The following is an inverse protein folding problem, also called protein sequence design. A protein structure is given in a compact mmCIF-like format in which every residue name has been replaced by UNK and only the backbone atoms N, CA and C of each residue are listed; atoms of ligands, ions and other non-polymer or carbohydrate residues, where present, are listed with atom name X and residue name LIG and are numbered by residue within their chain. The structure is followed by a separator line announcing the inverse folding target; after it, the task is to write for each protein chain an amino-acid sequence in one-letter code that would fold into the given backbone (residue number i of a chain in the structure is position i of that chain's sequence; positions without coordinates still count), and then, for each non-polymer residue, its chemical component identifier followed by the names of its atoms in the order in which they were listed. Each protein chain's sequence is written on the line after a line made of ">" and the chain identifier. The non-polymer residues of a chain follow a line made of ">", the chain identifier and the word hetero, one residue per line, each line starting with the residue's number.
data_IF_378510556630
#
_entry.id   IF_378510556630
#
_cell.length_a   1.000
_cell.length_b   1.000
_cell.length_c   1.000
_cell.angle_alpha   90.00
_cell.angle_beta   90.00
_cell.angle_gamma   90.00
#
_symmetry.space_group_name_H-M   'P 1'
#
loop_
_entity.id
_entity.type
_entity.pdbx_description
1 polymer ?
#
# COMPACT_ATOMS: atom_id res chain seq x y z
N UNK A 1 2.23 22.10 -11.70
CA UNK A 1 2.45 21.23 -12.34
C UNK A 1 3.53 21.46 -13.78
N UNK A 2 3.95 22.26 -14.31
CA UNK A 2 4.52 22.29 -15.30
C UNK A 2 6.14 22.81 -14.59
N UNK A 3 6.03 23.60 -13.87
CA UNK A 3 7.70 23.83 -12.89
C UNK A 3 8.68 23.00 -13.61
N UNK A 4 8.82 21.25 -13.33
CA UNK A 4 9.42 20.20 -13.35
C UNK A 4 9.42 19.62 -14.77
N UNK A 5 8.79 20.01 -15.86
CA UNK A 5 8.35 18.88 -16.84
C UNK A 5 9.36 19.80 -17.90
N UNK A 6 10.11 18.67 -18.71
CA UNK A 6 10.55 19.24 -19.83
C UNK A 6 10.08 18.16 -21.11
N UNK A 7 10.09 18.73 -21.96
CA UNK A 7 9.64 18.10 -23.72
C UNK A 7 11.01 17.54 -23.80
N UNK A 8 10.70 16.05 -23.77
CA UNK A 8 12.30 15.46 -24.67
C UNK A 8 12.03 15.19 -26.14
N UNK A 9 10.88 15.55 -27.08
CA UNK A 9 10.56 14.99 -28.14
C UNK A 9 11.73 16.02 -28.95
N UNK A 10 12.50 15.19 -29.74
CA UNK A 10 13.57 15.69 -30.09
C UNK A 10 13.44 16.30 -31.54
N UNK A 11 12.45 16.10 -32.34
CA UNK A 11 11.24 16.03 -33.53
C UNK A 11 10.26 16.76 -33.66
N UNK A 12 10.26 18.37 -34.03
CA UNK A 12 9.16 18.76 -34.05
C UNK A 12 8.05 18.63 -34.65
N UNK A 13 8.25 17.57 -35.93
CA UNK A 13 7.09 17.16 -36.58
C UNK A 13 6.24 15.65 -35.96
N UNK A 14 7.21 15.11 -35.08
CA UNK A 14 6.62 14.07 -34.33
C UNK A 14 5.52 14.49 -33.33
N UNK A 15 6.68 15.57 -32.51
CA UNK A 15 5.26 16.39 -31.32
C UNK A 15 4.44 16.56 -32.09
N UNK A 16 4.44 17.68 -33.39
CA UNK A 16 3.05 17.79 -34.47
C UNK A 16 2.22 17.19 -34.73
N UNK A 17 2.75 15.85 -34.90
CA UNK A 17 1.39 15.04 -35.32
C UNK A 17 0.97 14.06 -33.96
N UNK A 18 1.74 14.04 -32.59
CA UNK A 18 0.99 13.84 -31.18
C UNK A 18 -0.35 14.57 -31.21
N UNK A 19 0.53 15.96 -31.18
CA UNK A 19 -0.68 17.26 -30.65
C UNK A 19 -2.34 17.23 -31.55
N UNK A 20 -1.67 16.85 -32.82
CA UNK A 20 -2.32 17.06 -34.30
C UNK A 20 -3.60 15.56 -33.60
N UNK A 21 -2.77 14.53 -32.91
CA UNK A 21 -4.18 13.26 -32.51
C UNK A 21 -4.56 13.37 -31.39
N UNK A 22 -4.17 14.30 -29.92
CA UNK A 22 -4.94 14.62 -29.10
C UNK A 22 -5.97 15.94 -29.42
N UNK A 23 -5.95 16.90 -30.39
CA UNK A 23 -6.64 17.65 -30.64
C UNK A 23 -7.75 17.20 -31.30
N UNK A 24 -7.84 15.60 -31.63
CA UNK A 24 -9.28 15.19 -32.44
C UNK A 24 -9.60 14.44 -31.01
N UNK A 25 -9.38 14.49 -29.67
CA UNK A 25 -10.50 13.93 -29.00
C UNK A 25 -11.54 14.88 -28.47
N UNK A 26 -12.82 14.44 -28.17
CA UNK A 26 -13.52 15.51 -27.84
C UNK A 26 -13.50 15.43 -26.44
N UNK A 27 -14.09 16.36 -25.79
CA UNK A 27 -13.74 16.91 -24.14
C UNK A 27 -15.00 17.01 -23.54
N UNK A 28 -16.01 17.12 -23.99
CA UNK A 28 -17.59 17.68 -23.97
C UNK A 28 -18.64 17.05 -23.07
N UNK A 29 -18.72 16.04 -22.67
CA UNK A 29 -19.44 15.09 -21.14
C UNK A 29 -18.49 14.48 -20.87
N UNK A 30 -19.14 14.55 -19.62
CA UNK A 30 -18.72 13.19 -18.21
C UNK A 30 -17.99 11.98 -19.12
N UNK A 31 -18.92 11.42 -19.43
CA UNK A 31 -18.53 10.02 -20.50
C UNK A 31 -17.23 9.81 -21.42
N UNK A 32 -16.70 11.54 -22.24
CA UNK A 32 -15.56 11.59 -22.46
C UNK A 32 -14.68 11.66 -21.28
N UNK A 33 -14.98 12.10 -20.14
CA UNK A 33 -13.72 12.55 -19.22
C UNK A 33 -13.68 10.69 -18.24
N UNK A 34 -14.50 10.34 -18.32
CA UNK A 34 -14.19 8.62 -17.78
C UNK A 34 -13.52 7.65 -19.09
N UNK A 35 -13.60 8.27 -20.04
CA UNK A 35 -12.73 7.39 -21.26
C UNK A 35 -11.56 7.69 -21.17
N UNK A 36 -11.27 8.87 -21.14
CA UNK A 36 -10.28 9.26 -21.00
C UNK A 36 -9.40 8.99 -20.25
N UNK A 37 -9.62 8.98 -18.86
CA UNK A 37 -9.22 8.14 -16.97
C UNK A 37 -9.21 7.19 -17.81
N UNK A 38 -9.72 6.09 -18.49
CA UNK A 38 -9.79 4.52 -18.70
C UNK A 38 -8.00 4.67 -19.64
N UNK A 39 -8.47 5.32 -20.51
CA UNK A 39 -7.10 5.22 -21.79
C UNK A 39 -6.05 5.82 -21.14
N UNK A 40 -6.06 6.55 -19.96
CA UNK A 40 -4.51 7.30 -19.49
C UNK A 40 -4.24 5.78 -18.53
N UNK A 41 -5.54 5.41 -17.56
CA UNK A 41 -4.87 4.48 -16.85
C UNK A 41 -4.19 3.54 -17.26
N UNK A 42 -4.77 2.75 -18.73
CA UNK A 42 -4.18 2.02 -19.42
C UNK A 42 -2.79 2.20 -20.34
N UNK A 43 -2.59 3.84 -20.36
CA UNK A 43 -1.14 4.30 -20.63
C UNK A 43 -0.31 4.11 -19.53
N UNK A 44 -0.96 4.58 -18.36
CA UNK A 44 0.27 4.66 -17.19
C UNK A 44 0.33 2.78 -17.22
N UNK A 45 -0.32 1.90 -16.78
CA UNK A 45 0.14 0.72 -16.58
C UNK A 45 0.86 0.31 -17.77
N UNK A 46 1.20 0.35 -18.89
CA UNK A 46 1.99 0.07 -20.01
C UNK A 46 3.38 1.15 -19.91
N UNK A 47 3.15 2.29 -19.27
CA UNK A 47 4.48 3.23 -19.10
C UNK A 47 4.89 2.52 -17.51
N UNK A 48 4.57 2.15 -16.80
CA UNK A 48 5.35 1.39 -15.93
C UNK A 48 5.59 -0.08 -16.23
N UNK A 49 5.04 -0.70 -17.01
CA UNK A 49 5.65 -1.73 -17.61
C UNK A 49 6.96 -1.55 -18.50
N UNK A 50 6.84 -0.74 -19.44
CA UNK A 50 7.87 -0.69 -19.63
C UNK A 50 9.34 0.26 -19.49
N UNK A 51 8.33 0.83 -18.06
CA UNK A 51 9.78 1.57 -16.86
C UNK A 51 10.07 0.52 -15.57
N UNK A 52 9.51 -1.18 -15.78
CA UNK A 52 9.95 -1.84 -15.34
C UNK A 52 11.39 -2.17 -14.76
N UNK A 53 12.51 -1.72 -15.34
CA UNK A 53 13.86 -1.63 -15.35
C UNK A 53 14.66 -1.01 -14.99
N UNK A 54 13.85 0.10 -14.56
CA UNK A 54 14.43 1.84 -14.44
C UNK A 54 14.86 1.74 -12.68
N UNK A 55 14.04 1.93 -12.02
CA UNK A 55 14.11 2.77 -10.52
C UNK A 55 13.12 1.86 -9.16
N UNK A 56 12.41 0.76 -9.31
CA UNK A 56 11.87 0.20 -7.91
C UNK A 56 10.64 0.71 -8.42
N UNK A 57 9.61 0.96 -9.18
CA UNK A 57 8.10 1.88 -9.21
C UNK A 57 7.70 0.79 -9.55
N UNK A 58 6.74 -0.02 -8.24
CA UNK A 58 5.59 -0.75 -8.71
C UNK A 58 4.07 -0.32 -8.80
N UNK A 59 3.55 -0.39 -9.50
CA UNK A 59 2.17 -0.35 -10.14
C UNK A 59 1.24 -1.15 -9.52
N UNK A 60 0.43 -0.62 -8.34
CA UNK A 60 -0.29 -1.42 -7.90
C UNK A 60 -1.63 -1.76 -8.09
N UNK A 61 -1.98 -3.03 -8.42
CA UNK A 61 -2.85 -3.34 -9.32
C UNK A 61 -4.19 -2.95 -8.87
N UNK A 62 -5.03 -2.88 -9.75
CA UNK A 62 -6.69 -2.04 -9.71
C UNK A 62 -7.02 -2.47 -8.93
N UNK A 63 -7.37 -3.94 -9.23
CA UNK A 63 -7.90 -5.09 -8.03
C UNK A 63 -7.77 -5.02 -6.74
N UNK A 64 -6.21 -5.06 -6.67
CA UNK A 64 -5.97 -4.82 -4.86
C UNK A 64 -6.42 -3.59 -4.25
N UNK A 65 -6.21 -2.50 -4.69
CA UNK A 65 -7.13 -1.02 -4.29
C UNK A 65 -7.81 -1.18 -4.22
N UNK A 66 -9.03 -1.58 -5.08
CA UNK A 66 -10.31 -1.62 -4.77
C UNK A 66 -10.45 -2.44 -3.40
N UNK A 67 -9.76 -3.29 -3.34
CA UNK A 67 -10.57 -4.33 -2.30
C UNK A 67 -9.64 -3.10 -0.78
N UNK A 68 -8.36 -2.99 -0.76
CA UNK A 68 -8.20 -1.83 0.27
C UNK A 68 -8.81 -0.93 0.94
N UNK A 69 -9.39 -0.14 -0.20
CA UNK A 69 -10.72 0.77 -0.18
C UNK A 69 -11.73 0.56 0.26
N UNK A 70 -12.42 -0.86 -0.12
CA UNK A 70 -13.36 -1.33 0.22
C UNK A 70 -13.62 -1.96 1.60
N UNK A 71 -12.41 -2.36 2.12
CA UNK A 71 -12.33 -2.63 3.52
C UNK A 71 -11.85 -1.30 4.39
N UNK A 72 -11.11 -0.17 3.84
CA UNK A 72 -10.65 0.75 4.80
C UNK A 72 -11.90 1.91 4.83
N UNK A 73 -13.16 1.75 3.72
CA UNK A 73 -14.26 2.38 3.44
C UNK A 73 -13.93 3.90 3.30
N UNK A 74 -13.37 4.63 2.83
CA UNK A 74 -13.14 6.20 3.22
C UNK A 74 -14.23 7.14 3.07
N UNK A 75 -14.53 8.09 3.74
CA UNK A 75 -15.77 8.68 4.13
C UNK A 75 -15.03 10.56 3.85
N UNK A 76 -15.91 11.36 3.50
CA UNK A 76 -15.97 12.48 2.95
C UNK A 76 -16.00 13.32 4.52
N UNK A 77 -14.82 13.93 4.85
CA UNK A 77 -14.38 14.78 5.60
C UNK A 77 -13.05 13.64 6.48
N UNK A 78 -13.12 12.81 6.01
CA UNK A 78 -11.97 12.04 6.21
C UNK A 78 -10.35 12.69 5.49
N UNK A 79 -9.18 13.19 6.27
CA UNK A 79 -7.99 13.67 5.95
C UNK A 79 -7.21 11.85 5.07
N UNK A 80 -7.35 11.80 3.75
CA UNK A 80 -6.98 10.25 3.24
C UNK A 80 -5.35 10.73 2.63
N UNK A 81 -4.54 9.94 3.22
CA UNK A 81 -3.09 10.14 3.14
C UNK A 81 -2.71 8.93 2.09
N UNK A 82 -1.79 8.93 1.44
CA UNK A 82 -0.73 8.06 0.99
C UNK A 82 0.46 8.43 0.78
N UNK A 83 1.68 8.26 1.45
CA UNK A 83 3.10 8.62 1.85
C UNK A 83 4.14 8.24 1.09
N UNK A 84 3.44 7.60 -0.75
CA UNK A 84 4.31 7.20 -2.08
C UNK A 84 3.20 6.93 -2.59
N UNK A 85 2.51 8.10 -2.96
CA UNK A 85 1.38 8.27 -3.94
C UNK A 85 1.19 7.38 -5.23
N UNK A 86 2.26 7.49 -5.88
CA UNK A 86 2.97 6.99 -7.06
C UNK A 86 2.20 7.74 -8.30
N UNK A 87 1.15 7.08 -8.64
CA UNK A 87 0.10 7.60 -10.36
C UNK A 87 -1.05 8.00 -9.44
N UNK A 88 -0.82 8.11 -7.91
CA UNK A 88 -2.42 8.43 -7.01
C UNK A 88 -3.45 7.38 -6.97
N UNK A 89 -2.94 5.98 -7.11
CA UNK A 89 -3.82 4.65 -7.57
C UNK A 89 -4.86 4.65 -6.40
N UNK A 90 -4.30 4.83 -5.06
CA UNK A 90 -4.75 4.93 -4.22
C UNK A 90 -5.75 5.74 -3.66
N UNK A 91 -5.50 7.36 -4.11
CA UNK A 91 -6.11 8.59 -3.73
C UNK A 91 -7.28 8.48 -5.12
N UNK A 92 -7.44 8.45 -6.00
CA UNK A 92 -8.09 8.53 -6.96
C UNK A 92 -9.11 7.35 -6.73
N UNK A 93 -8.71 5.84 -6.57
CA UNK A 93 -10.16 5.18 -6.00
C UNK A 93 -10.89 5.23 -5.00
N UNK A 94 -10.34 5.71 -4.02
CA UNK A 94 -10.63 6.58 -2.59
C UNK A 94 -11.99 7.53 -2.91
N UNK A 95 -11.68 8.26 -4.11
CA UNK A 95 -12.39 9.47 -4.47
C UNK A 95 -13.61 8.61 -5.17
N UNK A 96 -13.36 8.04 -6.13
CA UNK A 96 -14.61 7.34 -6.79
C UNK A 96 -15.51 6.56 -5.91
N UNK A 97 -14.98 5.84 -4.87
CA UNK A 97 -15.56 5.53 -3.60
C UNK A 97 -16.51 6.20 -3.16
N UNK A 98 -15.96 7.21 -2.64
CA UNK A 98 -16.50 8.53 -1.47
C UNK A 98 -17.92 8.75 -2.59
N UNK A 99 -17.97 9.10 -3.92
CA UNK A 99 -18.62 9.37 -5.29
C UNK A 99 -19.84 8.06 -5.43
N UNK A 100 -19.37 7.02 -5.49
CA UNK A 100 -20.14 5.68 -5.97
C UNK A 100 -21.21 5.21 -5.34
N UNK A 101 -22.76 5.45 -4.99
CA UNK A 101 -23.43 5.21 -3.81
C UNK A 101 -23.94 3.37 -3.72
N UNK A 102 -23.56 3.06 -5.44
CA UNK A 102 -23.62 1.69 -5.41
C UNK A 102 -23.11 0.74 -4.25
N UNK A 103 -21.58 1.51 -4.01
CA UNK A 103 -20.52 0.99 -3.25
C UNK A 103 -20.52 1.26 -1.82
N UNK A 104 -20.60 3.01 -1.93
CA UNK A 104 -20.37 3.36 -0.60
C UNK A 104 -22.40 3.75 -0.50
N UNK A 105 -22.92 3.40 0.62
CA UNK A 105 -24.26 3.30 1.35
C UNK A 105 -24.31 4.90 1.66
N UNK A 106 -23.22 5.25 2.44
CA UNK A 106 -23.29 6.50 3.15
C UNK A 106 -22.84 7.66 1.93
N UNK A 107 -22.79 7.59 0.45
CA UNK A 107 -22.68 8.58 -0.36
C UNK A 107 -24.02 8.92 -0.73
N UNK A 108 -23.98 10.59 -0.44
CA UNK A 108 -25.17 10.91 -0.82
C UNK A 108 -25.25 12.17 -1.96
N UNK A 109 -25.64 12.41 -2.07
CA UNK A 109 -26.08 13.68 -2.92
C UNK A 109 -24.85 14.86 -2.45
N UNK A 110 -23.95 15.24 -2.56
CA UNK A 110 -22.76 16.33 -2.24
C UNK A 110 -23.33 17.40 -2.49
N UNK A 111 -23.33 18.25 -1.22
CA UNK A 111 -23.60 19.81 -1.11
C UNK A 111 -22.51 20.58 -1.87
N UNK A 112 -22.20 21.64 -1.67
CA UNK A 112 -21.29 22.31 -2.21
C UNK A 112 -19.99 22.53 -1.28
N UNK A 113 -20.35 22.49 0.39
CA UNK A 113 -19.52 22.20 1.01
C UNK A 113 -18.47 21.03 1.27
N UNK A 114 -19.12 19.93 1.03
CA UNK A 114 -18.78 18.93 0.43
C UNK A 114 -17.51 18.39 -0.70
N UNK A 115 -18.30 18.97 -1.57
CA UNK A 115 -17.28 19.11 -2.83
C UNK A 115 -16.28 20.07 -2.51
N UNK A 116 -16.05 21.09 -1.54
CA UNK A 116 -14.81 21.83 -1.40
C UNK A 116 -14.02 20.91 -0.76
N UNK A 117 -14.85 19.98 0.69
CA UNK A 117 -13.98 19.47 1.31
C UNK A 117 -13.20 18.08 0.46
N UNK A 118 -13.87 17.37 -0.48
CA UNK A 118 -13.59 16.25 -1.07
C UNK A 118 -12.23 16.72 -2.13
N UNK A 119 -12.53 18.61 -2.71
CA UNK A 119 -11.23 18.74 -3.81
C UNK A 119 -10.26 18.93 -3.05
N UNK A 120 -10.38 19.95 -1.66
CA UNK A 120 -8.92 20.41 -1.30
C UNK A 120 -8.68 19.84 0.32
N UNK A 121 -9.33 19.32 1.04
CA UNK A 121 -9.33 18.62 2.23
C UNK A 121 -9.50 17.36 2.78
N UNK A 122 -9.13 16.68 1.34
CA UNK A 122 -9.88 15.08 1.48
C UNK A 122 -8.48 14.13 1.36
N UNK A 123 -7.35 14.89 0.01
CA UNK A 123 -6.19 14.27 -0.46
C UNK A 123 -5.01 14.89 -0.02
N UNK A 124 -4.22 14.13 0.45
CA UNK A 124 -2.72 14.23 0.73
C UNK A 124 -1.56 13.18 0.30
N UNK A 125 -0.46 13.50 -0.12
CA UNK A 125 0.26 12.71 -0.24
C UNK A 125 2.21 13.46 -0.61
N UNK A 126 2.77 12.28 -0.49
CA UNK A 126 4.31 12.54 -1.05
C UNK A 126 4.12 11.53 -1.95
N UNK A 127 5.33 12.19 -2.94
CA UNK A 127 6.04 11.44 -3.87
C UNK A 127 7.12 12.20 -4.17
N UNK A 128 8.54 11.48 -4.14
CA UNK A 128 10.10 11.64 -4.72
C UNK A 128 10.38 12.01 -6.07
N UNK A 129 9.64 11.39 -6.75
CA UNK A 129 10.17 10.85 -8.39
C UNK A 129 9.01 12.41 -9.10
N UNK A 130 9.70 13.58 -10.05
CA UNK A 130 8.79 14.59 -10.75
C UNK A 130 8.23 13.81 -11.46
N UNK A 131 8.35 12.97 -12.42
CA UNK A 131 7.82 12.63 -13.30
C UNK A 131 6.43 11.71 -12.58
N UNK A 132 6.75 10.83 -11.40
CA UNK A 132 6.06 10.43 -10.92
C UNK A 132 4.50 10.84 -10.75
N UNK A 133 5.17 11.95 -9.90
CA UNK A 133 4.35 13.60 -9.35
C UNK A 133 3.06 13.84 -9.90
N UNK A 134 3.96 14.17 -11.10
CA UNK A 134 2.99 14.84 -11.93
C UNK A 134 2.21 13.78 -12.60
N UNK A 135 2.31 12.88 -13.12
CA UNK A 135 1.44 11.28 -13.52
C UNK A 135 0.00 11.47 -12.60
N UNK A 136 0.25 11.00 -11.12
CA UNK A 136 -0.88 10.65 -10.34
C UNK A 136 -1.17 12.02 -10.42
N UNK A 137 -0.65 13.70 -10.00
CA UNK A 137 -1.41 14.72 -9.97
C UNK A 137 -2.68 14.83 -11.34
N UNK A 138 -2.11 14.27 -12.80
CA UNK A 138 -3.02 14.47 -13.59
C UNK A 138 -4.18 13.31 -13.42
N UNK A 139 -3.80 12.16 -12.89
CA UNK A 139 -4.63 10.92 -12.18
C UNK A 139 -5.42 11.39 -11.63
N UNK A 140 -5.25 12.38 -10.51
CA UNK A 140 -6.37 13.21 -9.68
C UNK A 140 -7.50 14.14 -9.77
N UNK A 141 -6.97 14.80 -10.53
CA UNK A 141 -7.53 15.62 -12.45
C UNK A 141 -8.75 14.82 -12.77
N UNK A 142 -8.31 13.83 -13.51
CA UNK A 142 -8.95 13.01 -14.02
C UNK A 142 -10.10 11.84 -13.38
N UNK A 143 -9.97 11.86 -12.23
CA UNK A 143 -10.74 11.30 -10.96
C UNK A 143 -11.45 12.77 -10.83
N UNK A 144 -11.21 13.96 -11.27
CA UNK A 144 -12.49 15.00 -10.84
C UNK A 144 -11.67 15.88 -9.33
N UNK A 145 -10.61 15.69 -9.15
CA UNK A 145 -10.47 16.26 -8.12
C UNK A 145 -9.05 17.05 -8.37
N UNK A 146 -9.03 18.64 -8.28
CA UNK A 146 -7.96 19.11 -8.98
C UNK A 146 -7.26 19.51 -7.86
N UNK A 147 -7.77 20.29 -6.71
CA UNK A 147 -6.93 20.73 -6.08
C UNK A 147 -6.33 19.55 -4.63
N UNK A 148 -6.26 18.43 -5.01
CA UNK A 148 -5.72 17.63 -3.78
C UNK A 148 -4.00 18.32 -3.47
N UNK A 149 -4.06 18.20 -1.88
CA UNK A 149 -2.65 18.78 -1.83
C UNK A 149 -1.45 17.80 -1.70
N UNK A 150 -0.86 17.34 -2.73
CA UNK A 150 0.35 16.91 -3.38
C UNK A 150 1.70 17.39 -4.00
N UNK A 151 1.86 17.04 -2.82
CA UNK A 151 3.40 16.84 -2.35
C UNK A 151 4.91 16.21 -3.09
N UNK A 152 6.00 17.22 -4.11
CA UNK A 152 7.11 16.62 -4.40
C UNK A 152 8.36 16.72 -3.72
N UNK A 153 8.43 15.16 -2.68
CA UNK A 153 9.18 15.30 -1.43
C UNK A 153 9.67 13.99 -0.98
N UNK A 154 10.85 13.73 -0.35
CA UNK A 154 10.65 12.34 0.76
C UNK A 154 10.44 12.48 1.44
N UNK A 155 9.03 11.57 1.90
CA UNK A 155 8.90 11.01 2.90
C UNK A 155 9.88 10.94 3.99
N UNK A 156 10.49 9.93 4.26
CA UNK A 156 11.38 9.44 5.04
C UNK A 156 12.44 10.61 5.49
N UNK A 157 12.42 11.58 4.55
CA UNK A 157 12.70 13.27 5.44
C UNK A 157 11.99 13.80 6.02
N UNK A 158 10.86 13.69 6.38
CA UNK A 158 9.68 14.64 6.79
C UNK A 158 9.64 14.12 8.28
N UNK A 159 10.21 14.95 9.16
CA UNK A 159 9.97 14.75 10.76
C UNK A 159 8.30 14.66 11.35
N UNK A 160 8.07 13.66 11.35
CA UNK A 160 7.24 13.16 11.75
C UNK A 160 6.86 13.29 13.33
N UNK A 161 8.17 13.56 14.00
CA UNK A 161 8.03 14.01 15.61
C UNK A 161 7.09 15.22 15.69
N UNK A 162 6.09 15.19 17.21
CA UNK A 162 5.36 16.39 17.56
C UNK A 162 4.38 16.49 16.64
N UNK A 163 3.61 15.39 15.42
CA UNK A 163 2.46 16.03 15.06
C UNK A 163 1.50 15.93 15.46
N UNK A 164 0.91 17.15 15.79
CA UNK A 164 -0.46 17.53 16.19
C UNK A 164 -1.43 16.90 16.01
N UNK A 165 -2.64 16.23 16.88
CA UNK A 165 -3.86 15.03 16.19
C UNK A 165 -4.53 15.42 15.68
N UNK A 166 -4.81 16.92 15.33
CA UNK A 166 -5.41 17.56 14.08
C UNK A 166 -4.46 17.27 12.71
N UNK A 167 -3.89 17.64 12.74
CA UNK A 167 -2.62 17.63 11.25
C UNK A 167 -2.58 15.83 11.10
N UNK A 168 -3.02 15.21 11.69
CA UNK A 168 -2.81 13.67 11.28
C UNK A 168 -4.25 13.35 10.51
N UNK A 169 -3.73 12.34 9.67
CA UNK A 169 -4.67 11.46 8.90
C UNK A 169 -5.82 10.63 9.65
N UNK A 170 -6.96 10.51 8.82
CA UNK A 170 -7.96 9.80 9.35
C UNK A 170 -7.89 8.21 8.78
N UNK A 171 -7.31 8.32 7.79
CA UNK A 171 -7.30 7.13 6.68
C UNK A 171 -6.09 7.06 5.91
N UNK A 172 -5.38 6.17 5.57
CA UNK A 172 -4.00 5.71 5.36
C UNK A 172 -3.68 4.40 4.22
N UNK A 173 -3.61 4.85 3.04
CA UNK A 173 -3.70 4.00 1.65
C UNK A 173 -2.53 3.69 1.35
N UNK A 174 -1.65 2.42 1.10
CA UNK A 174 0.16 3.03 0.59
C UNK A 174 0.10 1.82 0.27
N UNK A 175 1.49 1.46 -0.42
CA UNK A 175 2.13 0.59 -1.17
C UNK A 175 3.77 1.02 -1.21
N UNK A 176 4.49 0.89 -0.07
CA UNK A 176 5.77 1.21 0.35
C UNK A 176 7.00 1.09 -0.92
N UNK A 177 7.93 1.17 -1.07
CA UNK A 177 8.66 0.67 -2.29
C UNK A 177 9.18 -0.50 -1.56
N UNK A 178 10.19 -1.46 -1.79
CA UNK A 178 10.66 -2.56 -1.48
C UNK A 178 12.25 -2.73 -2.04
N UNK A 179 12.65 -3.31 -0.91
CA UNK A 179 14.15 -3.58 -0.86
C UNK A 179 14.80 -2.15 -1.18
N UNK A 180 14.60 -1.22 -0.88
CA UNK A 180 15.33 0.09 -0.78
C UNK A 180 15.97 0.43 0.78
N UNK A 181 17.39 1.28 0.87
CA UNK A 181 18.00 1.22 2.08
C UNK A 181 18.59 2.70 2.18
N UNK A 182 18.40 3.30 3.56
CA UNK A 182 18.08 4.37 4.17
C UNK A 182 19.36 5.00 4.10
N UNK A 183 20.01 6.00 3.81
CA UNK A 183 21.53 6.24 4.37
C UNK A 183 21.55 6.54 6.34
N UNK A 184 22.74 5.90 6.65
CA UNK A 184 22.78 6.22 8.20
C UNK A 184 22.36 7.33 8.93
N UNK A 185 22.58 8.54 8.55
CA UNK A 185 22.28 9.72 9.46
C UNK A 185 20.86 9.69 9.10
N UNK A 186 20.03 9.66 8.50
CA UNK A 186 18.38 9.51 8.33
C UNK A 186 17.81 8.81 8.99
N UNK A 187 18.53 7.92 9.61
CA UNK A 187 17.77 6.95 10.55
C UNK A 187 17.45 7.49 12.15
N UNK A 188 18.07 8.37 12.07
CA UNK A 188 18.10 8.68 13.57
C UNK A 188 16.64 9.76 13.74
N UNK A 189 15.84 9.90 12.20
CA UNK A 189 14.81 10.39 12.33
C UNK A 189 13.79 9.46 13.14
N UNK A 190 13.37 8.53 13.16
CA UNK A 190 12.74 7.51 13.46
C UNK A 190 13.23 6.66 15.12
N UNK A 191 12.10 6.42 15.39
CA UNK A 191 12.23 5.99 16.98
C UNK A 191 12.88 4.67 16.87
N UNK A 192 12.85 3.56 15.96
CA UNK A 192 13.58 1.98 15.56
C UNK A 192 14.48 2.61 14.58
N UNK A 193 15.97 2.55 14.76
CA UNK A 193 16.48 2.60 13.59
C UNK A 193 16.69 1.28 12.38
N UNK A 194 16.70 1.96 11.38
CA UNK A 194 16.36 1.01 10.04
C UNK A 194 17.27 1.32 8.76
N UNK A 195 17.86 0.46 8.12
CA UNK A 195 18.30 0.47 7.08
C UNK A 195 17.52 0.65 5.94
N UNK A 196 16.07 -0.56 6.16
CA UNK A 196 15.14 -1.18 5.26
C UNK A 196 14.27 0.26 5.24
N UNK A 197 13.66 0.70 3.98
CA UNK A 197 12.68 1.81 3.65
C UNK A 197 11.83 1.31 4.32
N UNK A 198 11.44 0.09 3.99
CA UNK A 198 10.02 -0.83 3.93
C UNK A 198 9.33 -0.39 5.93
N UNK A 199 10.35 -0.40 6.76
CA UNK A 199 10.26 -0.55 8.39
C UNK A 199 10.33 0.74 8.72
N UNK A 200 11.41 1.68 7.77
CA UNK A 200 10.80 3.40 7.83
C UNK A 200 9.28 4.09 7.85
N UNK A 201 8.64 3.32 6.35
CA UNK A 201 7.62 3.97 6.32
C UNK A 201 6.47 3.12 7.06
N UNK A 202 6.58 2.07 7.92
CA UNK A 202 5.48 1.50 8.64
C UNK A 202 5.97 2.45 10.02
N UNK A 203 6.84 2.99 10.11
CA UNK A 203 6.63 4.08 11.67
C UNK A 203 6.37 5.27 10.97
N UNK A 204 6.78 5.70 9.58
CA UNK A 204 5.86 7.31 9.50
C UNK A 204 4.49 7.07 9.52
N UNK A 205 3.98 5.88 8.73
CA UNK A 205 2.34 5.83 8.96
C UNK A 205 1.84 5.74 10.11
N UNK A 206 2.51 4.63 11.09
CA UNK A 206 2.05 4.63 12.66
C UNK A 206 1.97 6.15 13.28
N UNK A 207 2.58 6.95 12.60
CA UNK A 207 2.91 8.09 13.76
C UNK A 207 2.27 9.18 13.14
N UNK A 208 2.02 8.85 11.72
CA UNK A 208 0.46 10.10 11.00
C UNK A 208 -0.57 9.78 11.44
N UNK A 209 -1.01 8.27 11.39
CA UNK A 209 -2.22 7.83 11.75
C UNK A 209 -3.13 8.75 12.69
N UNK A 210 -4.41 9.24 12.49
CA UNK A 210 -5.47 9.77 13.93
C UNK A 210 -5.90 8.96 14.45
N UNK A 211 -6.27 9.07 15.61
CA UNK A 211 -6.73 8.39 16.63
C UNK A 211 -7.67 8.06 16.23
N UNK A 212 -8.47 6.74 15.94
CA UNK A 212 -9.71 6.53 15.00
C UNK A 212 -9.46 5.93 13.86
N UNK A 213 -8.41 6.62 13.48
CA UNK A 213 -7.76 6.27 11.72
C UNK A 213 -7.58 4.71 11.67
N UNK A 214 -7.64 4.73 10.51
CA UNK A 214 -7.90 3.08 9.59
C UNK A 214 -6.21 3.03 8.77
N UNK A 215 -5.76 2.11 8.45
CA UNK A 215 -4.72 2.06 7.70
C UNK A 215 -4.94 0.55 6.80
N UNK A 216 -4.52 0.80 5.51
CA UNK A 216 -4.19 -0.28 4.90
C UNK A 216 -2.91 -0.26 4.14
N UNK A 217 -1.71 -1.41 4.37
CA UNK A 217 -0.22 -0.96 4.23
C UNK A 217 -0.20 -2.52 3.02
N UNK A 218 0.47 -2.26 2.02
CA UNK A 218 0.60 -3.78 1.28
C UNK A 218 2.39 -3.46 2.06
N UNK A 219 2.64 -4.73 2.11
CA UNK A 219 4.23 -5.01 2.66
C UNK A 219 4.89 -6.41 2.37
N UNK A 220 5.99 -6.56 2.13
CA UNK A 220 6.81 -7.78 1.40
C UNK A 220 6.43 -8.78 2.91
N UNK A 221 6.63 -10.02 2.64
CA UNK A 221 6.46 -10.74 3.63
C UNK A 221 7.56 -11.26 4.41
N UNK A 222 8.65 -10.46 4.16
CA UNK A 222 9.88 -10.42 5.10
C UNK A 222 9.67 -9.28 6.29
N UNK A 223 9.20 -8.33 6.13
CA UNK A 223 8.41 -7.54 7.13
C UNK A 223 7.85 -7.96 7.98
N UNK A 224 6.78 -9.18 7.96
CA UNK A 224 6.40 -9.93 8.78
C UNK A 224 7.18 -10.81 9.70
N UNK A 225 8.38 -11.29 9.66
CA UNK A 225 8.61 -12.26 10.62
C UNK A 225 10.71 -12.18 10.56
N UNK A 226 10.92 -11.16 9.67
CA UNK A 226 12.48 -10.72 10.26
C UNK A 226 12.82 -10.13 11.70
N UNK A 227 14.38 -10.04 12.15
CA UNK A 227 14.81 -9.80 13.18
C UNK A 227 14.82 -8.83 13.25
N UNK A 228 15.72 -7.78 13.98
CA UNK A 228 16.29 -6.90 14.50
C UNK A 228 14.84 -5.47 14.86
N UNK A 229 14.82 -4.62 13.58
CA UNK A 229 14.37 -3.14 13.42
C UNK A 229 13.08 -3.93 13.28
N UNK A 230 12.65 -4.55 12.00
CA UNK A 230 11.39 -5.19 11.35
C UNK A 230 10.70 -5.78 12.59
N UNK A 231 11.53 -6.43 13.91
CA UNK A 231 10.40 -7.26 14.98
C UNK A 231 10.25 -5.88 15.96
N UNK A 232 11.19 -5.33 16.10
CA UNK A 232 10.55 -3.83 16.93
C UNK A 232 9.37 -3.34 16.88
N UNK A 233 9.58 -2.96 15.43
CA UNK A 233 8.20 -1.51 14.59
C UNK A 233 6.92 -2.41 14.81
N UNK A 234 6.89 -4.16 14.76
CA UNK A 234 6.02 -4.45 14.55
C UNK A 234 5.45 -5.40 16.09
N UNK A 235 6.50 -4.74 17.24
CA UNK A 235 6.00 -4.83 18.59
C UNK A 235 5.15 -3.81 18.90
N UNK A 236 5.43 -2.45 18.35
CA UNK A 236 4.88 -1.48 18.63
C UNK A 236 4.13 -1.23 17.69
N UNK A 237 3.83 -1.57 16.67
CA UNK A 237 2.33 -2.02 15.67
C UNK A 237 1.13 -2.68 16.91
N UNK A 238 1.36 -3.74 17.58
CA UNK A 238 0.97 -4.76 17.64
C UNK A 238 0.35 -4.08 19.24
N UNK A 239 1.03 -3.40 19.80
CA UNK A 239 0.78 -2.46 21.52
C UNK A 239 -0.13 -1.53 21.35
N UNK A 240 0.30 -0.33 20.22
CA UNK A 240 -0.36 0.96 20.34
C UNK A 240 -1.48 0.70 18.96
N UNK A 241 -1.91 -0.17 17.83
CA UNK A 241 -2.59 -0.32 16.55
C UNK A 241 -3.30 -1.51 16.98
N UNK A 242 -4.23 -1.85 16.84
CA UNK A 242 -5.27 -3.02 16.58
C UNK A 242 -4.91 -3.48 14.98
N UNK A 243 -4.12 -4.24 14.94
CA UNK A 243 -4.38 -5.13 13.62
C UNK A 243 -4.74 -5.90 13.26
N UNK A 244 -6.09 -5.51 13.17
CA UNK A 244 -7.53 -6.72 13.03
C UNK A 244 -7.05 -7.89 11.57
N UNK A 245 -6.41 -7.44 10.68
CA UNK A 245 -6.67 -8.58 9.85
C UNK A 245 -5.14 -8.44 8.46
N UNK A 246 -4.94 -9.31 8.38
CA UNK A 246 -3.74 -10.01 7.52
C UNK A 246 -4.53 -10.29 5.90
N UNK A 247 -4.40 -10.15 4.99
CA UNK A 247 -4.77 -10.68 3.86
C UNK A 247 -3.04 -10.77 2.66
N UNK A 248 -2.82 -12.23 2.38
CA UNK A 248 -1.93 -12.64 1.52
C UNK A 248 -2.28 -12.89 0.48
N UNK A 249 -1.37 -12.29 0.09
CA UNK A 249 -1.40 -12.41 -1.87
C UNK A 249 -0.11 -13.44 -1.94
N UNK A 250 -0.89 -13.94 -3.67
CA UNK A 250 -0.56 -14.91 -4.25
C UNK A 250 1.43 -14.02 -4.60
N UNK A 251 2.18 -15.00 -4.38
CA UNK A 251 3.54 -14.47 -4.89
C UNK A 251 3.54 -14.45 -6.23
N UNK A 252 3.64 -13.22 -6.66
CA UNK A 252 3.58 -12.64 -8.23
C UNK A 252 2.70 -12.09 -8.59
N UNK A 253 1.71 -11.55 -7.36
CA UNK A 253 0.33 -10.81 -7.86
C UNK A 253 1.11 -9.21 -8.62
N UNK A 254 2.65 -8.99 -8.12
CA UNK A 254 3.17 -7.97 -8.83
C UNK A 254 3.76 -8.02 -10.24
N UNK A 255 3.95 -9.10 -11.09
CA UNK A 255 4.19 -8.87 -11.92
C UNK A 255 3.77 -8.00 -12.97
N UNK A 256 4.37 -8.26 -13.82
CA UNK A 256 5.81 -7.50 -13.97
C UNK A 256 7.18 -6.96 -13.20
N UNK A 257 6.50 -6.26 -12.08
CA UNK A 257 7.47 -5.83 -11.54
C UNK A 257 8.28 -6.54 -10.39
N UNK A 258 7.71 -7.03 -9.69
CA UNK A 258 8.14 -8.27 -8.71
C UNK A 258 7.44 -9.46 -8.30
N UNK A 259 8.51 -10.60 -8.22
CA UNK A 259 8.03 -11.84 -7.84
C UNK A 259 7.69 -11.95 -6.33
N UNK A 260 7.95 -11.35 -5.29
CA UNK A 260 8.24 -11.61 -3.67
C UNK A 260 6.37 -11.29 -3.65
N UNK A 261 6.40 -12.27 -2.28
CA UNK A 261 5.46 -12.46 -1.65
C UNK A 261 5.17 -11.17 -0.89
N UNK A 262 3.79 -11.25 -1.16
CA UNK A 262 3.31 -9.61 -0.45
C UNK A 262 1.69 -9.52 0.17
N UNK A 263 1.96 -9.08 1.48
CA UNK A 263 0.80 -8.82 2.38
C UNK A 263 0.23 -7.63 2.74
N UNK A 264 -1.47 -7.50 2.64
CA UNK A 264 -2.02 -6.25 2.95
C UNK A 264 -2.47 -6.38 4.38
N UNK A 265 -1.84 -5.26 5.34
CA UNK A 265 -1.80 -5.08 6.73
C UNK A 265 -3.11 -4.22 6.72
N UNK A 266 -3.97 -4.53 7.67
CA UNK A 266 -5.52 -3.35 8.03
C UNK A 266 -5.25 -3.81 9.35
N UNK A 267 -4.69 -1.81 9.85
CA UNK A 267 -4.99 -1.71 11.03
C UNK A 267 -5.82 -0.32 11.82
N UNK A 268 -6.14 0.02 13.01
CA UNK A 268 -6.68 0.94 12.93
C UNK A 268 -5.82 1.45 14.60
N UNK A 269 -5.84 2.76 14.77
CA UNK A 269 -5.44 3.50 15.48
C UNK A 269 -6.36 3.67 17.01
N UNK A 270 -6.48 3.10 18.30
CA UNK A 270 -8.02 3.12 19.20
C UNK A 270 -7.82 4.77 19.27
N UNK A 271 -8.97 4.47 19.72
CA UNK A 271 -9.75 6.79 20.19
C UNK A 271 -8.98 6.77 21.45
N UNK A 272 -8.65 5.90 22.03
CA UNK A 272 -7.94 6.45 23.74
C UNK A 272 -6.94 5.24 23.58
N UNK A 273 -5.52 5.57 24.26
CA UNK A 273 -4.46 4.75 24.30
C UNK A 273 -4.53 3.89 25.31
N UNK A 274 -4.09 2.46 24.67
CA UNK A 274 -4.36 1.39 25.58
C UNK A 274 -3.99 1.56 26.70
N UNK A 275 -4.08 0.66 27.95
CA UNK A 275 -3.47 0.74 29.17
C UNK A 275 -2.24 0.47 29.25
N UNK A 276 -1.45 1.02 29.89
CA UNK A 276 -0.30 0.25 30.48
C UNK A 276 -0.39 -1.56 30.29
N UNK A 277 0.46 -2.36 29.62
CA UNK A 277 0.63 -3.77 29.99
C UNK A 277 -0.40 -4.11 28.91
N UNK A 278 -1.42 -3.48 28.08
CA UNK A 278 -2.26 -3.94 27.69
C UNK A 278 -2.10 -3.75 25.80
N UNK A 279 -1.75 -4.93 24.96
CA UNK A 279 -1.93 -4.75 23.57
C UNK A 279 -3.21 -4.30 23.05
N UNK A 280 -3.42 -3.21 21.94
CA UNK A 280 -4.51 -2.81 21.43
C UNK A 280 -4.88 -3.84 20.27
N UNK A 281 -3.96 -4.98 19.57
CA UNK A 281 -4.62 -5.70 19.00
C UNK A 281 -4.74 -7.26 19.80
N UNK A 282 -5.81 -7.80 19.72
CA UNK A 282 -6.01 -9.27 20.61
C UNK A 282 -5.91 -10.45 19.53
N UNK A 283 -6.87 -10.11 18.63
CA UNK A 283 -6.80 -11.11 17.52
C UNK A 283 -6.94 -10.49 15.82
N UNK A 284 -5.40 -11.58 14.95
CA UNK A 284 -5.73 -10.83 13.83
C UNK A 284 -6.48 -11.88 12.69
N UNK A 285 -7.21 -11.61 11.86
CA UNK A 285 -7.62 -12.55 10.82
C UNK A 285 -7.18 -12.72 9.62
N UNK A 286 -6.84 -13.50 9.40
CA UNK A 286 -6.05 -14.18 8.12
C UNK A 286 -7.26 -14.68 6.87
N UNK A 287 -6.11 -13.56 6.16
CA UNK A 287 -6.83 -14.24 4.85
C UNK A 287 -5.96 -15.01 3.96
N UNK A 288 -5.49 -16.00 3.16
CA UNK A 288 -4.66 -16.38 2.13
C UNK A 288 -5.30 -16.92 0.83
N UNK A 289 -4.92 -15.89 0.37
CA UNK A 289 -5.24 -15.66 -1.45
C UNK A 289 -4.62 -16.07 -2.18
N UNK A 290 -5.05 -17.05 -2.83
CA UNK A 290 -4.28 -18.28 -3.73
C UNK A 290 -4.58 -17.48 -5.09
N UNK A 291 -5.41 -16.99 -5.55
CA UNK A 291 -6.11 -16.82 -7.13
C UNK A 291 -6.50 -15.23 -6.90
N UNK A 292 -6.18 -14.45 -7.35
CA UNK A 292 -6.49 -12.83 -7.60
C UNK A 292 -7.41 -12.22 -8.42
N UNK A 293 -7.44 -13.35 -9.25
CA UNK A 293 -8.28 -13.59 -10.59
C UNK A 293 -7.17 -13.17 -11.94
N UNK A 294 -6.25 -13.39 -11.72
CA UNK A 294 -5.18 -13.26 -13.05
C UNK A 294 -3.81 -14.11 -12.85
N UNK A 295 -3.26 -15.08 -14.02
CA UNK A 295 -2.48 -15.86 -14.36
C UNK A 295 -1.07 -14.70 -13.35
N UNK A 296 -0.74 -15.82 -12.65
CA UNK A 296 0.87 -15.68 -11.77
C UNK A 296 2.16 -15.64 -13.02
N UNK A 297 1.36 -14.76 -13.85
CA UNK A 297 3.15 -14.80 -14.86
C UNK A 297 3.33 -13.10 -15.15
N UNK A 298 3.92 -12.83 -16.00
CA UNK A 298 4.84 -11.94 -16.62
C UNK A 298 3.14 -11.05 -17.29
N UNK A 299 2.46 -11.95 -18.24
CA UNK A 299 1.37 -11.51 -18.56
C UNK A 299 0.04 -10.97 -18.08
N UNK A 300 -0.08 -11.43 -16.87
CA UNK A 300 -0.79 -11.15 -15.64
C UNK A 300 -2.25 -10.97 -16.45
N UNK A 301 -2.42 -12.24 -17.33
CA UNK A 301 -4.49 -12.44 -18.11
C UNK A 301 -4.75 -12.49 -17.04
N UNK A 302 -5.96 -12.14 -17.42
CA UNK A 302 -7.11 -12.43 -16.54
C UNK A 302 -7.73 -14.29 -16.48
N UNK A 303 -8.09 -14.52 -15.33
CA UNK A 303 -8.68 -15.77 -15.21
C UNK A 303 -9.67 -15.90 -14.57
N UNK A 304 -10.34 -16.97 -14.53
CA UNK A 304 -11.54 -17.43 -13.49
C UNK A 304 -11.06 -17.98 -12.11
N UNK A 305 -11.98 -18.03 -11.01
CA UNK A 305 -11.54 -17.74 -9.76
C UNK A 305 -11.27 -16.77 -8.58
N UNK A 306 -11.40 -15.83 -9.11
CA UNK A 306 -11.35 -14.98 -8.22
C UNK A 306 -11.45 -14.70 -6.83
N UNK A 307 -10.78 -14.91 -6.06
CA UNK A 307 -11.01 -14.94 -4.26
C UNK A 307 -11.37 -13.51 -3.74
N UNK A 308 -11.11 -12.45 -4.62
CA UNK A 308 -11.22 -11.25 -3.63
C UNK A 308 -12.66 -10.22 -3.26
N UNK A 309 -13.67 -11.24 -3.96
CA UNK A 309 -15.16 -11.01 -3.66
C UNK A 309 -15.64 -12.30 -2.04
N UNK A 310 -15.01 -13.13 -2.22
CA UNK A 310 -14.80 -14.29 -1.23
C UNK A 310 -14.55 -13.85 0.12
N UNK A 311 -12.97 -12.83 -0.22
CA UNK A 311 -12.55 -12.18 0.96
C UNK A 311 -13.58 -11.09 1.36
N UNK A 312 -14.18 -10.45 0.87
CA UNK A 312 -14.98 -8.97 1.22
C UNK A 312 -16.21 -10.13 2.10
N UNK A 313 -16.50 -10.63 1.60
CA UNK A 313 -17.95 -11.32 1.88
C UNK A 313 -17.37 -12.27 3.30
N UNK A 314 -16.06 -12.76 3.60
CA UNK A 314 -16.11 -13.37 4.85
C UNK A 314 -15.63 -12.46 5.62
N UNK A 315 -14.46 -11.71 5.58
CA UNK A 315 -14.46 -10.20 6.06
C UNK A 315 -15.77 -9.44 7.07
N UNK A 316 -16.35 -9.10 6.57
CA UNK A 316 -17.50 -8.63 7.52
C UNK A 316 -17.87 -9.63 8.54
N UNK A 317 -17.71 -10.94 8.87
CA UNK A 317 -18.23 -11.04 9.73
C UNK A 317 -16.95 -12.45 10.45
N UNK A 318 -15.74 -11.93 9.90
CA UNK A 318 -14.49 -12.60 10.45
C UNK A 318 -14.51 -14.46 10.10
N UNK A 319 -15.37 -14.83 8.96
CA UNK A 319 -16.05 -16.52 8.86
C UNK A 319 -14.59 -17.24 8.81
N UNK A 320 -14.06 -18.18 9.67
CA UNK A 320 -13.39 -18.84 9.48
C UNK A 320 -13.51 -20.08 8.31
N UNK A 321 -12.78 -20.52 7.24
CA UNK A 321 -12.95 -21.21 6.26
C UNK A 321 -11.50 -21.82 5.56
N UNK A 322 -11.10 -23.35 4.83
CA UNK A 322 -10.21 -23.37 4.62
C UNK A 322 -8.82 -22.30 4.67
N UNK A 323 -9.64 -20.99 3.83
CA UNK A 323 -8.87 -19.88 3.15
C UNK A 323 -8.51 -19.25 4.08
N UNK A 324 -8.63 -19.07 5.51
CA UNK A 324 -9.04 -18.05 6.36
C UNK A 324 -9.18 -18.94 8.46
N UNK A 325 -8.35 -17.68 8.53
CA UNK A 325 -8.59 -18.64 10.38
C UNK A 325 -8.31 -17.04 11.40
N UNK A 326 -8.36 -17.32 12.60
CA UNK A 326 -7.88 -16.20 13.81
C UNK A 326 -6.69 -17.02 14.05
N UNK A 327 -5.94 -15.37 14.52
CA UNK A 327 -4.68 -15.99 15.90
C UNK A 327 -4.81 -15.05 16.82
N UNK A 328 -5.28 -15.97 17.84
CA UNK A 328 -5.01 -14.71 19.61
C UNK A 328 -3.70 -14.15 19.47
N UNK A 329 -3.29 -13.40 19.79
CA UNK A 329 -2.19 -12.46 20.17
C UNK A 329 -1.09 -12.81 20.39
N UNK A 330 -1.32 -13.88 21.97
CA UNK A 330 -1.03 -14.42 22.65
C UNK A 330 0.27 -15.30 21.97
N UNK A 331 -0.47 -16.51 21.07
CA UNK A 331 0.14 -17.05 20.31
C UNK A 331 1.07 -16.18 19.08
N UNK A 332 0.91 -15.51 18.92
CA UNK A 332 1.99 -14.30 17.83
C UNK A 332 2.98 -14.17 18.76
N UNK A 333 2.74 -13.57 20.02
CA UNK A 333 3.81 -13.05 20.99
C UNK A 333 4.73 -14.15 21.32
N UNK A 334 4.64 -15.11 21.48
CA UNK A 334 5.22 -16.85 21.80
C UNK A 334 6.16 -17.28 20.20
N UNK A 335 5.62 -16.85 19.08
CA UNK A 335 6.36 -16.54 17.77
C UNK A 335 7.59 -15.72 17.64
N UNK A 336 7.70 -15.10 18.77
CA UNK A 336 8.24 -13.81 18.73
C UNK A 336 7.58 -12.54 17.41
N UNK A 337 6.17 -12.58 17.87
CA UNK A 337 5.90 -10.94 17.22
C UNK A 337 5.90 -10.82 15.29
N UNK A 338 5.85 -12.70 15.08
CA UNK A 338 5.90 -12.76 13.57
C UNK A 338 4.54 -13.34 13.15
N UNK A 339 4.13 -11.83 12.37
CA UNK A 339 2.80 -11.96 11.83
C UNK A 339 2.83 -12.61 10.22
N UNK A 340 3.38 -13.50 9.98
CA UNK A 340 3.13 -14.20 8.47
C UNK A 340 2.13 -15.33 8.74
N UNK A 341 0.77 -15.44 7.45
CA UNK A 341 0.31 -15.68 7.23
C UNK A 341 0.33 -17.78 7.09
N UNK A 342 0.49 -18.16 7.80
CA UNK A 342 0.97 -19.68 7.93
C UNK A 342 -0.32 -20.58 7.98
N UNK A 343 -0.96 -20.96 7.14
CA UNK A 343 -2.35 -21.34 6.83
C UNK A 343 -2.14 -22.79 7.56
N UNK A 344 -3.40 -22.98 8.72
CA UNK A 344 -3.06 -24.45 9.01
C UNK A 344 -4.12 -25.22 9.16
N UNK A 345 -5.38 -25.05 7.72
CA UNK A 345 -6.45 -25.20 7.30
C UNK A 345 -6.18 -26.40 5.97
N UNK A 346 -4.96 -25.91 4.87
CA UNK A 346 -4.79 -26.55 4.39
C UNK A 346 -4.30 -27.99 4.67
N UNK A 347 -4.99 -29.31 4.83
CA UNK A 347 -4.52 -30.59 4.74
C UNK A 347 -3.12 -30.17 3.43
N UNK A 348 -2.11 -31.35 3.92
CA UNK A 348 -0.77 -30.91 3.46
C UNK A 348 -1.36 -32.26 1.53
N UNK A 349 -2.15 -31.51 1.17
CA UNK A 349 -1.80 -31.90 -0.51
C UNK A 349 -0.24 -30.79 -0.75
N UNK A 350 0.41 -31.92 -0.99
CA UNK A 350 1.90 -32.09 -1.49
C UNK A 350 1.48 -31.58 -2.88
N UNK A 351 0.30 -30.34 -3.13
CA UNK A 351 0.44 -29.95 -4.23
C UNK A 351 1.32 -28.93 -4.50
N UNK A 352 2.48 -28.73 -5.16
CA UNK A 352 3.57 -28.09 -5.63
C UNK A 352 3.75 -26.73 -5.26
N UNK A 353 4.16 -26.05 -4.26
CA UNK A 353 3.99 -24.50 -4.29
C UNK A 353 4.74 -24.25 -5.38
N UNK A 354 3.54 -22.84 -6.00
CA UNK A 354 4.65 -22.84 -7.30
C UNK A 354 6.10 -22.50 -7.22
N UNK A 355 6.86 -22.64 -8.02
CA UNK A 355 8.37 -22.45 -8.12
C UNK A 355 8.92 -20.98 -7.40
N UNK A 356 8.10 -19.95 -8.13
CA UNK A 356 8.13 -19.22 -7.47
C UNK A 356 8.00 -18.70 -6.13
N UNK A 357 7.27 -18.81 -5.78
CA UNK A 357 6.77 -19.00 -4.25
C UNK A 357 8.13 -19.49 -2.75
N UNK A 358 8.33 -21.01 -3.65
CA UNK A 358 9.79 -21.86 -3.03
C UNK A 358 10.99 -20.46 -2.98
N UNK A 359 11.24 -20.14 -4.32
CA UNK A 359 12.29 -18.93 -4.18
C UNK A 359 12.09 -18.22 -3.78
N UNK A 360 11.23 -17.56 -3.44
CA UNK A 360 10.88 -16.37 -2.98
C UNK A 360 11.14 -16.52 -0.96
N UNK A 361 10.38 -17.23 -0.98
CA UNK A 361 10.54 -18.20 0.72
C UNK A 361 11.97 -18.50 0.97
N UNK A 362 12.85 -18.95 0.01
CA UNK A 362 14.47 -19.52 0.42
C UNK A 362 15.14 -18.08 0.62
N UNK A 363 14.97 -17.05 -0.52
CA UNK A 363 15.64 -16.01 -0.40
C UNK A 363 15.39 -15.13 0.67
N UNK A 364 13.87 -14.89 1.43
CA UNK A 364 13.52 -14.60 2.39
C UNK A 364 14.05 -15.22 3.83
N UNK A 365 14.62 -16.55 3.57
CA UNK A 365 15.14 -17.44 4.51
C UNK A 365 16.85 -16.95 4.62
N UNK A 366 17.23 -17.11 3.52
CA UNK A 366 18.57 -16.46 3.73
C UNK A 366 18.61 -15.42 4.15
N UNK A 367 18.24 -14.18 3.76
CA UNK A 367 18.48 -12.72 4.80
C UNK A 367 18.13 -13.30 5.52
N UNK A 368 17.52 -13.72 6.54
CA UNK A 368 17.29 -13.95 7.75
C UNK A 368 18.45 -14.69 8.56
N UNK A 369 18.97 -15.80 7.39
CA UNK A 369 20.00 -16.53 8.07
C UNK A 369 21.73 -15.29 8.42
N UNK A 370 21.19 -14.69 7.18
CA UNK A 370 22.57 -13.22 7.08
C UNK A 370 22.51 -12.26 8.32
N UNK A 371 20.80 -12.16 8.30
CA UNK A 371 20.59 -10.83 9.73
C UNK A 371 21.18 -11.56 11.20
N UNK A 372 20.84 -12.86 11.53
CA UNK A 372 21.27 -13.87 12.69
C UNK A 372 23.10 -14.05 12.70
N UNK A 373 23.10 -13.96 11.66
CA UNK A 373 24.77 -14.23 11.72
C UNK A 373 25.19 -12.62 12.16
N UNK A 374 25.05 -11.41 11.49
CA UNK A 374 25.39 -10.09 11.85
C UNK A 374 25.23 -9.96 13.39
N UNK A 375 23.95 -10.29 14.06
CA UNK A 375 23.38 -9.97 15.47
C UNK A 375 24.29 -10.98 16.33
N UNK A 376 24.71 -11.81 15.73
CA UNK A 376 25.79 -13.12 16.52
C UNK A 376 27.30 -12.44 16.41
N UNK A 377 27.66 -11.89 15.37
CA UNK A 377 28.98 -11.42 15.60
C UNK A 377 28.96 -10.08 16.23
N UNK A 378 27.64 -9.12 16.14
CA UNK A 378 27.97 -8.01 17.16
C UNK A 378 27.95 -8.46 18.59
N UNK A 379 27.10 -9.55 19.21
CA UNK A 379 27.53 -10.10 20.11
C UNK A 379 28.89 -10.29 21.07
N UNK A 380 29.30 -11.44 19.87
CA UNK A 380 30.63 -11.76 20.23
C UNK A 380 32.17 -10.52 19.96
N UNK A 381 31.73 -9.20 19.28
CA UNK A 381 32.19 -7.70 19.77
C UNK A 381 32.43 -7.20 20.55
N UNK A 382 31.64 -7.23 21.32
CA UNK A 382 31.15 -6.61 22.83
C UNK A 382 31.08 -7.99 23.89
N UNK A 383 31.44 -8.89 23.99
CA UNK A 383 32.07 -9.97 24.66
C UNK A 383 33.94 -9.65 25.01
N UNK A 384 34.62 -9.28 23.99
CA UNK A 384 35.92 -8.76 24.43
C UNK A 384 35.83 -7.27 25.20
#
# INVERSE_FOLDING_TARGET
>A
VFDNVRNYCRRGASFARVVAQVDKLHFSSDTDVHVLSEIYEDLLKRVAADSAGYAGEFYTQRHVIRVMVEVVKPQIGDKVYDPCFGTCGFLGEAADYMRDPQRNLRAKQLSGRDLEKLQSKTFFGLEIKPLTYLLGTMNMILHGIESANLELGNTLEVHSDNISEKDRYNVILSNPPYGGKMASELQTNFRVRSSATECLFMQHIMRNLAKGGRAAVIIPEGVLFRGGSDQKVRQELLENFNVHTILSLPAGCFLPYTGVKTNVLFFDRPETEPKAGKLATKNVWYYELTNDGFELKQTRRPIDGDQLPDFLKKWKKRTKSDNSWVVPIDEIIERGYDLSAKNQNRKNNIEHRPALELVQSVRAKEERIMDLLGELEQVLEVGE
#
